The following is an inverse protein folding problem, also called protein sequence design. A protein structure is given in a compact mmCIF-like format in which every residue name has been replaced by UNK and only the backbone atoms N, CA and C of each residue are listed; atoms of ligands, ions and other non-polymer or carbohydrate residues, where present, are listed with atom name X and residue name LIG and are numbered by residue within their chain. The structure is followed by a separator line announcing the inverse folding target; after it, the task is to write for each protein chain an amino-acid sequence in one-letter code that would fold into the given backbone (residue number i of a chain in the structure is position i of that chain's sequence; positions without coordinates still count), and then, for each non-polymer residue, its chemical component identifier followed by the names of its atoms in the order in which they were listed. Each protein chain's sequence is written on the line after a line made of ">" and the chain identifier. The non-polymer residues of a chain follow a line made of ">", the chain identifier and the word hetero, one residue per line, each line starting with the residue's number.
data_IF_604751991170
#
_entry.id   IF_604751991170
#
_cell.length_a   1.000
_cell.length_b   1.000
_cell.length_c   1.000
_cell.angle_alpha   90.00
_cell.angle_beta   90.00
_cell.angle_gamma   90.00
#
_symmetry.space_group_name_H-M   'P 1'
#
loop_
_entity.id
_entity.type
_entity.pdbx_description
1 polymer ?
#
# COMPACT_ATOMS: atom_id res chain seq x y z
N UNK A 1 3.66 -20.83 27.32
CA UNK A 1 3.57 -20.52 25.93
C UNK A 1 4.83 -20.27 25.20
N UNK A 2 4.99 -20.43 24.18
CA UNK A 2 5.85 -20.33 23.23
C UNK A 2 6.02 -18.77 22.29
N UNK A 3 5.77 -17.78 22.59
CA UNK A 3 5.97 -16.52 22.37
C UNK A 3 6.75 -16.24 20.74
N UNK A 4 6.28 -16.31 19.08
CA UNK A 4 7.17 -16.25 18.46
C UNK A 4 8.54 -15.35 18.07
N UNK A 5 8.36 -14.39 19.19
CA UNK A 5 9.28 -13.63 19.13
C UNK A 5 9.56 -12.45 20.74
N UNK A 6 10.32 -11.85 21.00
CA UNK A 6 10.45 -11.65 22.38
C UNK A 6 10.06 -10.00 21.75
N UNK A 7 9.54 -8.90 22.95
CA UNK A 7 9.52 -7.33 22.75
C UNK A 7 9.94 -6.81 22.52
N UNK A 8 11.15 -7.14 22.34
CA UNK A 8 12.62 -5.92 22.10
C UNK A 8 12.89 -6.85 20.22
N UNK A 9 12.01 -7.47 20.09
CA UNK A 9 12.09 -8.50 18.59
C UNK A 9 10.96 -7.05 17.71
N UNK A 10 9.82 -7.18 18.43
CA UNK A 10 8.26 -6.54 18.13
C UNK A 10 8.66 -5.73 17.86
N UNK A 11 9.71 -4.40 18.56
CA UNK A 11 9.86 -2.99 18.61
C UNK A 11 10.71 -3.11 16.98
N UNK A 12 11.61 -3.76 16.89
CA UNK A 12 12.63 -3.95 15.91
C UNK A 12 11.93 -4.01 14.24
N UNK A 13 11.07 -5.36 14.50
CA UNK A 13 10.35 -5.43 13.51
C UNK A 13 8.95 -4.41 13.08
N UNK A 14 8.32 -3.47 14.14
CA UNK A 14 7.33 -2.68 14.09
C UNK A 14 8.11 -1.33 13.18
N UNK A 15 9.48 -0.86 14.13
CA UNK A 15 10.08 0.02 13.36
C UNK A 15 10.94 -0.19 11.90
N UNK A 16 11.27 -1.33 11.68
CA UNK A 16 12.01 -1.97 10.27
C UNK A 16 10.32 -1.52 9.55
N UNK A 17 9.65 -2.56 9.57
CA UNK A 17 8.28 -2.24 8.56
C UNK A 17 7.76 -1.05 8.20
N UNK A 18 7.67 -0.51 9.64
CA UNK A 18 6.64 0.84 9.76
C UNK A 18 7.84 1.49 8.71
N UNK A 19 9.29 1.75 8.97
CA UNK A 19 9.90 3.04 7.91
C UNK A 19 9.71 2.34 6.95
N UNK A 20 10.11 1.21 6.10
CA UNK A 20 10.04 0.48 4.64
C UNK A 20 8.41 0.84 4.04
N UNK A 21 7.50 0.61 5.33
CA UNK A 21 6.03 1.01 4.61
C UNK A 21 5.83 2.66 4.45
N UNK A 22 6.27 3.52 5.30
CA UNK A 22 5.76 4.99 5.25
C UNK A 22 6.99 4.90 3.77
N UNK A 23 8.72 4.39 3.80
CA UNK A 23 9.24 5.21 2.44
C UNK A 23 8.29 4.75 1.31
N UNK A 24 7.66 3.27 0.71
CA UNK A 24 7.06 3.08 -0.05
C UNK A 24 6.24 3.81 -0.07
N UNK A 25 5.03 3.53 0.88
CA UNK A 25 3.62 4.65 0.41
C UNK A 25 3.99 6.02 0.18
N UNK A 26 5.23 6.73 1.04
CA UNK A 26 5.62 8.23 0.41
C UNK A 26 6.04 8.34 -1.18
N UNK A 27 7.16 7.33 -1.39
CA UNK A 27 7.58 7.47 -3.42
C UNK A 27 6.27 6.87 -4.01
N UNK A 28 5.68 5.92 -3.54
CA UNK A 28 4.27 5.86 -4.29
C UNK A 28 3.05 6.98 -4.40
N UNK A 29 2.91 7.91 -3.52
CA UNK A 29 2.00 8.94 -3.55
C UNK A 29 2.83 10.18 -4.07
N UNK A 30 4.21 10.22 -4.46
CA UNK A 30 4.82 10.76 -5.06
C UNK A 30 4.63 10.52 -6.26
N UNK A 31 4.93 9.56 -7.14
CA UNK A 31 4.97 8.87 -7.96
C UNK A 31 3.36 8.79 -8.76
N UNK A 32 2.74 8.35 -8.01
CA UNK A 32 1.35 8.76 -8.23
C UNK A 32 1.16 9.99 -8.43
N UNK A 33 1.52 11.39 -7.81
CA UNK A 33 1.02 12.98 -8.04
C UNK A 33 1.82 13.07 -9.28
N UNK A 34 2.98 12.53 -9.88
CA UNK A 34 3.61 13.22 -10.79
C UNK A 34 3.26 12.58 -12.04
N UNK A 35 3.02 11.25 -11.89
CA UNK A 35 3.07 10.41 -13.57
C UNK A 35 1.63 10.94 -13.73
N UNK A 36 0.49 10.42 -13.02
CA UNK A 36 -0.87 10.46 -13.28
C UNK A 36 -1.48 11.57 -13.88
N UNK A 37 -1.08 12.60 -13.65
CA UNK A 37 -1.34 13.64 -14.57
C UNK A 37 -0.61 13.47 -15.78
N UNK A 38 0.61 13.02 -16.25
CA UNK A 38 0.71 12.54 -17.17
C UNK A 38 0.79 11.79 -17.98
N UNK A 39 -0.32 10.36 -17.27
CA UNK A 39 -1.26 9.53 -17.91
C UNK A 39 0.06 8.35 -18.02
N UNK A 40 1.45 8.16 -17.42
CA UNK A 40 2.76 7.60 -18.01
C UNK A 40 2.55 6.86 -16.78
N UNK A 41 3.60 5.13 -17.11
CA UNK A 41 3.65 4.50 -16.10
C UNK A 41 2.41 4.14 -14.73
N UNK A 42 1.30 3.89 -15.49
CA UNK A 42 -0.21 3.74 -14.90
C UNK A 42 0.37 1.88 -14.42
N UNK A 43 0.14 1.04 -15.25
CA UNK A 43 1.10 -0.45 -14.71
C UNK A 43 2.25 -0.36 -13.62
N UNK A 44 3.28 0.28 -13.61
CA UNK A 44 4.06 0.24 -13.07
C UNK A 44 3.60 1.04 -11.33
N UNK A 45 2.67 2.10 -11.08
CA UNK A 45 2.60 2.38 -9.97
C UNK A 45 0.96 1.74 -9.33
N UNK A 46 0.13 0.95 -10.27
CA UNK A 46 -0.75 -0.06 -9.82
C UNK A 46 -0.43 -0.99 -9.32
N UNK A 47 0.99 -1.04 -10.04
CA UNK A 47 1.54 -2.56 -9.74
C UNK A 47 2.04 -2.21 -7.84
N UNK A 48 2.67 -1.48 -7.66
CA UNK A 48 3.47 -1.23 -6.18
C UNK A 48 2.65 -1.01 -5.71
N UNK A 49 1.26 -0.20 -5.70
CA UNK A 49 0.00 -0.27 -4.85
C UNK A 49 -0.52 -1.38 -4.66
N UNK A 50 -0.95 -2.22 -5.71
CA UNK A 50 -0.74 -3.77 -5.35
C UNK A 50 -0.18 -4.65 -4.47
N UNK A 51 0.91 -4.54 -4.85
CA UNK A 51 2.26 -4.63 -4.07
C UNK A 51 2.13 -4.80 -2.46
N UNK A 52 1.57 -3.65 -2.29
CA UNK A 52 1.56 -2.80 -0.77
C UNK A 52 0.51 -3.66 -0.40
N UNK A 53 -0.59 -3.68 -1.13
CA UNK A 53 -2.13 -4.02 -0.69
C UNK A 53 -2.20 -5.31 -0.20
N UNK A 54 -1.32 -6.06 -1.58
CA UNK A 54 -1.79 -7.24 -0.58
C UNK A 54 -0.96 -7.98 0.28
N UNK A 55 0.42 -7.48 0.63
CA UNK A 55 1.24 -7.59 2.04
C UNK A 55 0.55 -7.26 2.68
N UNK A 56 -0.34 -6.11 2.62
CA UNK A 56 -0.73 -5.66 3.87
C UNK A 56 -2.18 -6.91 4.38
N UNK A 57 -2.88 -7.45 3.30
CA UNK A 57 -3.68 -8.61 3.48
C UNK A 57 -3.32 -9.20 4.05
N UNK A 58 -1.98 -9.97 3.52
CA UNK A 58 -0.95 -11.31 4.17
C UNK A 58 -0.86 -11.07 5.46
N UNK A 59 -0.34 -9.94 5.93
CA UNK A 59 0.66 -9.54 7.20
C UNK A 59 -1.17 -9.38 8.36
N UNK A 60 -1.94 -8.66 7.78
CA UNK A 60 -3.57 -8.74 8.45
C UNK A 60 -3.94 -10.21 8.53
N UNK A 61 -3.98 -11.14 7.93
CA UNK A 61 -4.43 -12.16 8.37
C UNK A 61 -3.62 -13.31 8.76
N UNK A 62 -1.59 -12.45 9.23
CA UNK A 62 -0.94 -13.48 10.12
C UNK A 62 -1.50 -13.03 11.34
N UNK A 63 -1.67 -11.45 11.49
CA UNK A 63 -2.08 -11.16 12.85
C UNK A 63 -3.61 -11.70 13.11
N UNK A 64 -4.38 -11.83 12.52
CA UNK A 64 -5.48 -12.49 13.04
C UNK A 64 -5.44 -13.58 13.36
N UNK A 65 -4.67 -14.96 12.63
CA UNK A 65 -4.03 -16.19 13.02
C UNK A 65 -3.15 -15.99 14.18
N UNK A 66 -2.43 -15.19 14.13
CA UNK A 66 -1.63 -15.05 16.12
C UNK A 66 -3.27 -14.62 16.90
N UNK A 67 -3.77 -13.90 16.70
CA UNK A 67 -4.82 -13.87 17.35
C UNK A 67 -5.85 -15.14 18.11
N UNK A 68 -5.92 -15.88 16.71
CA UNK A 68 -6.54 -17.75 17.68
C UNK A 68 -5.34 -18.50 17.98
N UNK A 69 -4.18 -18.21 18.13
CA UNK A 69 -3.40 -19.31 18.74
C UNK A 69 -2.86 -18.14 20.38
N UNK A 70 -3.50 -17.35 21.16
CA UNK A 70 -3.63 -16.54 21.77
C UNK A 70 -1.95 -16.36 22.24
N UNK A 71 -1.60 -16.16 20.95
CA UNK A 71 0.11 -14.83 20.97
C UNK A 71 -0.32 -13.78 21.89
N UNK A 72 0.86 -13.78 22.39
CA UNK A 72 0.73 -11.97 23.55
C UNK A 72 0.98 -10.82 22.66
N UNK A 73 0.77 -9.81 22.95
CA UNK A 73 -0.23 -8.67 22.38
C UNK A 73 1.01 -8.12 21.48
N UNK A 74 2.46 -7.76 21.61
CA UNK A 74 3.44 -7.54 21.48
C UNK A 74 3.69 -8.56 20.19
N UNK A 75 3.04 -9.56 19.71
CA UNK A 75 3.07 -10.27 18.44
C UNK A 75 2.12 -9.85 17.64
N UNK A 76 0.73 -9.52 18.04
CA UNK A 76 -0.65 -9.49 17.25
C UNK A 76 -0.37 -7.87 16.71
N UNK A 77 -0.15 -7.15 17.63
CA UNK A 77 -0.09 -5.97 17.60
C UNK A 77 0.71 -5.18 16.43
N UNK A 78 1.74 -5.30 16.06
CA UNK A 78 2.24 -5.06 15.10
C UNK A 78 2.02 -5.47 13.83
N UNK A 79 1.79 -7.10 13.57
CA UNK A 79 1.09 -7.67 12.20
C UNK A 79 -0.18 -7.12 12.02
N UNK A 80 -1.45 -6.73 12.53
CA UNK A 80 -2.14 -6.07 12.68
C UNK A 80 -2.29 -4.54 12.27
N UNK A 81 -1.13 -3.72 13.03
CA UNK A 81 -0.96 -2.91 12.66
C UNK A 81 -0.45 -2.38 11.21
N UNK A 82 0.46 -2.79 10.92
CA UNK A 82 1.37 -2.98 9.58
C UNK A 82 0.37 -3.32 8.57
N UNK A 83 -0.49 -4.67 8.63
CA UNK A 83 -1.90 -4.81 7.57
C UNK A 83 -2.61 -3.77 7.26
N UNK A 84 -3.07 -3.57 9.06
CA UNK A 84 -4.39 -2.65 8.13
C UNK A 84 -3.43 -1.01 7.87
N UNK A 85 -2.53 -0.51 7.90
CA UNK A 85 -1.53 0.44 7.26
C UNK A 85 -1.48 0.01 5.85
N UNK A 86 -1.48 -1.00 5.72
CA UNK A 86 -1.00 -1.45 3.83
C UNK A 86 -2.80 -1.71 3.51
N UNK A 87 -3.39 -1.83 4.36
CA UNK A 87 -5.04 -2.28 3.33
C UNK A 87 -5.33 -0.88 2.74
N UNK A 88 -4.96 0.59 3.92
CA UNK A 88 -5.47 1.22 3.44
C UNK A 88 -5.19 1.73 2.15
N UNK A 89 -4.22 1.50 1.64
CA UNK A 89 -3.56 1.56 -0.07
C UNK A 89 -4.71 0.94 -0.81
N UNK A 90 -5.75 0.08 -0.51
CA UNK A 90 -6.17 -0.54 -1.22
C UNK A 90 -7.58 0.43 -1.70
N UNK A 91 -7.73 1.97 -0.64
CA UNK A 91 -8.75 2.37 -1.13
C UNK A 91 -8.20 3.37 -1.94
N UNK A 92 -6.87 3.54 -2.14
CA UNK A 92 -5.95 4.67 -3.03
C UNK A 92 -6.05 4.10 -4.23
N UNK A 93 -6.07 2.40 -4.30
CA UNK A 93 -6.23 2.28 -6.47
C UNK A 93 -7.45 2.41 -6.62
N UNK A 94 -8.52 2.82 -6.90
CA UNK A 94 -9.54 3.48 -7.08
C UNK A 94 -9.13 4.81 -7.33
N UNK A 95 -9.01 5.69 -6.47
CA UNK A 95 -8.50 7.06 -7.01
C UNK A 95 -7.39 7.19 -7.94
N UNK A 96 -6.41 6.42 -7.42
CA UNK A 96 -5.57 6.53 -8.29
C UNK A 96 -5.66 6.39 -10.21
N UNK A 97 -6.61 5.32 -10.36
CA UNK A 97 -7.34 4.88 -11.71
C UNK A 97 -8.04 6.05 -12.09
N UNK A 98 -8.55 6.41 -11.03
CA UNK A 98 -9.60 7.78 -11.86
C UNK A 98 -8.60 8.68 -12.68
N UNK A 99 -7.66 9.08 -11.75
CA UNK A 99 -6.75 10.20 -12.12
C UNK A 99 -6.18 9.95 -13.24
N UNK A 100 -5.69 8.44 -13.30
CA UNK A 100 -5.12 8.17 -14.80
C UNK A 100 -6.16 8.40 -15.89
N UNK A 101 -7.08 7.68 -15.92
CA UNK A 101 -8.71 8.13 -16.93
C UNK A 101 -8.65 9.42 -17.25
N UNK A 102 -8.77 10.23 -16.11
CA UNK A 102 -9.26 11.94 -16.45
C UNK A 102 -7.94 12.71 -17.23
N UNK A 103 -6.40 11.81 -17.08
CA UNK A 103 -5.49 12.27 -17.76
C UNK A 103 -5.63 11.81 -19.33
N UNK A 104 -5.63 10.30 -19.39
CA UNK A 104 -6.04 9.70 -21.00
C UNK A 104 -7.35 10.43 -21.79
N UNK A 105 -8.14 11.14 -21.05
CA UNK A 105 -9.49 11.35 -21.59
C UNK A 105 -8.81 12.70 -22.10
N UNK A 106 -8.79 14.02 -21.31
CA UNK A 106 -7.75 14.79 -21.85
C UNK A 106 -6.95 14.83 -23.02
N UNK A 107 -6.25 14.03 -22.59
CA UNK A 107 -5.48 13.99 -24.27
C UNK A 107 -5.90 13.52 -25.43
N UNK A 108 -7.02 12.74 -25.39
CA UNK A 108 -8.31 12.39 -26.35
C UNK A 108 -9.04 13.32 -26.80
N UNK A 109 -9.41 14.35 -25.87
CA UNK A 109 -10.29 15.50 -26.44
C UNK A 109 -9.37 16.58 -27.07
N UNK A 110 -7.71 16.24 -26.28
CA UNK A 110 -6.88 17.57 -27.29
C UNK A 110 -6.48 17.18 -28.97
N UNK A 111 -6.62 15.83 -28.82
CA UNK A 111 -6.71 14.71 -30.06
C UNK A 111 -7.64 15.51 -31.17
N UNK A 112 -9.07 15.23 -30.58
CA UNK A 112 -10.00 15.24 -31.43
C UNK A 112 -9.68 16.97 -31.92
N UNK A 113 -9.84 18.20 -31.29
CA UNK A 113 -9.59 19.11 -31.53
C UNK A 113 -8.79 19.48 -32.86
N UNK A 114 -7.81 19.22 -32.28
CA UNK A 114 -6.59 19.25 -33.79
C UNK A 114 -7.33 18.37 -34.96
N UNK A 115 -7.55 17.29 -34.81
CA UNK A 115 -8.59 16.80 -36.37
C UNK A 115 -9.59 17.69 -36.81
N UNK A 116 -10.21 18.43 -35.97
CA UNK A 116 -11.54 19.21 -36.74
C UNK A 116 -11.18 20.53 -36.98
#
# INVERSE_FOLDING_TARGET
>A
MMAWWTDQDAGWIGAIAGSSIGILGGLLGGLAGTFAPKGKYKSLVLSIAFSIALFGVISFGAGIYAFTQSQPFFVCYPLLLLGLVCCSVIALIPVINKRYREAENRRLEAEEFRRS
#
